data_IF_762897512450
#
_entry.id   IF_762897512450
#
_cell.length_a   1.000
_cell.length_b   1.000
_cell.length_c   1.000
_cell.angle_alpha   90.00
_cell.angle_beta   90.00
_cell.angle_gamma   90.00
#
_symmetry.space_group_name_H-M   'P 1'
#
loop_
_entity.id
_entity.type
_entity.pdbx_description
1 polymer ?
#
# COMPACT_ATOMS: atom_id res chain seq x y z
N UNK A 1 -30.82 17.81 42.34
CA UNK A 1 -31.26 15.99 41.93
C UNK A 1 -32.83 16.36 41.27
N UNK A 2 -32.72 15.91 39.82
CA UNK A 2 -33.95 15.58 39.41
C UNK A 2 -34.93 14.08 39.27
N UNK A 3 -35.67 14.23 39.98
CA UNK A 3 -36.46 12.93 39.46
C UNK A 3 -36.78 12.60 37.96
N UNK A 4 -36.43 11.18 37.41
CA UNK A 4 -35.89 10.76 36.04
C UNK A 4 -36.54 9.41 36.02
N UNK A 5 -37.06 8.89 35.16
CA UNK A 5 -37.89 7.53 34.25
C UNK A 5 -36.74 7.15 33.77
N UNK A 6 -35.52 5.68 33.84
CA UNK A 6 -35.05 5.77 32.71
C UNK A 6 -35.59 4.40 31.91
N UNK A 7 -35.82 4.70 30.58
CA UNK A 7 -36.15 4.21 29.63
C UNK A 7 -35.47 3.23 28.55
N UNK A 8 -35.67 2.46 28.41
CA UNK A 8 -34.63 1.93 27.09
C UNK A 8 -35.15 1.84 25.94
N UNK A 9 -34.91 2.11 24.57
CA UNK A 9 -35.14 2.43 23.69
C UNK A 9 -33.98 1.27 22.43
N UNK A 10 -35.02 0.55 22.10
CA UNK A 10 -34.73 -0.15 21.10
C UNK A 10 -35.58 -0.23 19.75
N UNK A 11 -34.51 -0.67 19.00
CA UNK A 11 -34.84 -0.79 17.49
C UNK A 11 -34.44 -0.07 16.39
N UNK A 12 -34.61 -0.35 15.10
CA UNK A 12 -34.05 0.15 14.01
C UNK A 12 -33.69 1.33 13.46
N UNK A 13 -32.95 2.39 12.93
CA UNK A 13 -32.76 3.48 12.15
C UNK A 13 -32.67 3.20 10.83
N UNK A 14 -32.02 4.40 9.84
CA UNK A 14 -32.53 4.13 8.51
C UNK A 14 -31.16 3.20 8.28
N UNK A 15 -30.21 2.82 8.84
CA UNK A 15 -29.21 2.50 8.56
C UNK A 15 -28.49 1.50 10.18
N UNK A 16 -28.60 1.83 10.68
CA UNK A 16 -28.25 0.86 12.35
C UNK A 16 -29.61 0.32 12.93
N UNK A 17 -28.97 -0.66 13.86
CA UNK A 17 -29.51 -0.57 15.07
C UNK A 17 -29.66 0.18 16.34
N UNK A 18 -30.57 0.72 16.73
CA UNK A 18 -30.26 1.74 17.82
C UNK A 18 -30.94 0.47 19.42
N UNK A 19 -29.85 1.01 20.34
CA UNK A 19 -30.07 0.50 21.71
C UNK A 19 -29.60 1.81 22.60
N UNK A 20 -30.40 2.61 23.15
CA UNK A 20 -30.06 3.78 24.39
C UNK A 20 -30.87 3.90 25.31
N UNK A 21 -30.13 4.05 26.83
CA UNK A 21 -30.58 4.62 28.05
C UNK A 21 -31.07 6.26 27.61
N UNK A 22 -32.18 6.28 28.15
CA UNK A 22 -32.79 7.75 28.05
C UNK A 22 -33.02 7.86 29.61
N UNK A 23 -33.13 8.89 30.42
CA UNK A 23 -33.35 9.50 31.14
C UNK A 23 -34.39 10.63 30.89
N UNK A 24 -35.45 9.97 31.47
CA UNK A 24 -36.78 11.54 31.21
C UNK A 24 -37.51 12.11 32.03
N UNK A 25 -37.41 13.42 32.22
CA UNK A 25 -37.79 14.37 33.59
C UNK A 25 -39.17 13.92 33.87
N UNK A 26 -39.26 13.12 34.96
CA UNK A 26 -40.64 12.46 35.26
C UNK A 26 -41.95 13.56 35.56
N UNK A 27 -41.79 15.30 35.41
CA UNK A 27 -42.46 15.86 35.64
C UNK A 27 -42.92 16.71 34.47
N UNK A 28 -41.75 16.80 33.29
CA UNK A 28 -42.28 17.39 31.79
C UNK A 28 -41.85 16.75 31.04
N UNK A 29 -41.17 15.39 30.91
CA UNK A 29 -40.93 14.54 29.92
C UNK A 29 -39.94 14.97 29.16
N UNK A 30 -39.01 15.93 29.42
CA UNK A 30 -38.11 16.47 28.60
C UNK A 30 -36.95 15.25 28.66
N UNK A 31 -36.20 14.70 27.88
CA UNK A 31 -35.34 14.46 27.59
C UNK A 31 -33.98 14.83 28.42
N UNK A 32 -33.47 14.45 29.90
CA UNK A 32 -32.50 14.86 31.01
C UNK A 32 -30.88 13.95 30.26
N UNK A 33 -30.84 13.24 29.70
CA UNK A 33 -29.91 12.20 29.31
C UNK A 33 -30.56 11.25 27.88
N UNK A 34 -29.08 10.65 27.06
CA UNK A 34 -29.63 9.63 26.26
C UNK A 34 -28.45 9.16 26.16
N UNK A 35 -28.15 7.93 26.54
CA UNK A 35 -27.01 6.72 26.52
C UNK A 35 -26.90 5.81 25.78
N UNK A 36 -26.14 5.76 24.57
CA UNK A 36 -26.27 4.82 23.55
C UNK A 36 -25.60 3.90 24.24
N UNK A 37 -26.45 2.50 24.06
CA UNK A 37 -25.67 0.89 24.45
C UNK A 37 -25.28 0.19 23.39
N UNK A 38 -26.12 0.36 22.36
CA UNK A 38 -24.69 0.03 21.01
C UNK A 38 -24.24 0.85 20.45
N UNK A 39 -22.62 0.19 20.11
CA UNK A 39 -21.41 1.23 19.73
C UNK A 39 -21.00 1.11 18.74
N UNK A 40 -21.86 1.16 17.77
CA UNK A 40 -21.25 1.07 16.25
C UNK A 40 -20.74 2.75 15.76
N UNK A 41 -19.64 3.63 16.98
CA UNK A 41 -19.63 4.55 17.29
C UNK A 41 -18.34 4.28 18.13
N UNK A 42 -17.54 5.41 17.50
CA UNK A 42 -15.80 5.77 17.21
C UNK A 42 -15.88 5.73 19.09
N UNK A 43 -14.98 5.25 19.63
CA UNK A 43 -14.73 4.71 21.30
C UNK A 43 -13.53 5.17 21.88
N UNK A 44 -12.78 6.49 22.06
CA UNK A 44 -11.97 7.12 21.90
C UNK A 44 -11.34 7.11 23.67
N UNK A 45 -10.17 6.39 24.01
CA UNK A 45 -9.56 6.44 25.27
C UNK A 45 -8.46 6.88 24.93
N UNK A 46 -7.80 8.20 25.94
CA UNK A 46 -6.24 8.50 25.62
C UNK A 46 -5.63 9.01 27.24
N UNK A 47 -4.83 8.00 27.62
CA UNK A 47 -4.07 7.79 28.34
C UNK A 47 -2.93 8.92 28.97
N UNK A 48 -2.18 8.61 29.74
CA UNK A 48 -0.92 9.12 29.93
C UNK A 48 -0.05 8.37 30.80
N UNK A 49 0.72 7.88 30.21
CA UNK A 49 2.54 6.93 30.89
C UNK A 49 3.04 8.07 32.16
N UNK A 50 2.51 9.10 31.94
CA UNK A 50 3.00 10.63 32.94
C UNK A 50 4.96 10.36 33.20
N UNK A 51 5.34 10.27 31.74
CA UNK A 51 6.82 9.76 31.75
C UNK A 51 7.64 9.14 32.09
N UNK A 52 6.67 8.00 32.51
CA UNK A 52 7.02 6.43 32.45
C UNK A 52 6.90 5.45 31.55
N UNK A 53 7.62 4.05 31.47
CA UNK A 53 7.25 3.46 30.31
C UNK A 53 5.89 2.73 30.96
N UNK A 54 4.80 3.03 31.95
CA UNK A 54 3.91 2.14 31.92
C UNK A 54 2.43 2.04 31.29
N UNK A 55 2.08 1.05 30.32
CA UNK A 55 1.36 1.07 29.44
C UNK A 55 0.12 0.84 30.28
N UNK A 56 -1.20 1.45 29.92
CA UNK A 56 -1.42 2.70 29.47
C UNK A 56 -1.64 3.82 30.51
N UNK A 57 -1.03 3.17 31.51
CA UNK A 57 -0.92 4.44 32.60
C UNK A 57 -2.42 4.93 32.92
N UNK A 58 -2.35 6.48 33.36
CA UNK A 58 -3.73 6.93 33.98
C UNK A 58 -4.55 7.50 32.64
N UNK A 59 -6.33 7.41 33.05
CA UNK A 59 -7.01 7.81 31.87
C UNK A 59 -7.20 9.34 31.73
N UNK A 60 -6.88 10.13 31.09
CA UNK A 60 -7.12 11.70 30.91
C UNK A 60 -8.14 11.46 30.06
N UNK A 61 -8.80 10.95 28.94
CA UNK A 61 -9.66 11.40 28.36
C UNK A 61 -10.35 10.76 27.84
N UNK A 62 -11.54 10.23 27.83
CA UNK A 62 -12.60 9.12 27.02
C UNK A 62 -14.03 9.48 25.96
N UNK A 63 -14.49 9.21 25.47
CA UNK A 63 -15.36 9.53 24.71
C UNK A 63 -16.30 10.14 25.19
N UNK A 64 -17.09 11.13 24.95
CA UNK A 64 -17.68 11.96 25.34
C UNK A 64 -17.43 12.62 26.67
N UNK A 65 -16.37 12.77 27.23
CA UNK A 65 -15.85 13.62 28.15
C UNK A 65 -15.33 15.13 27.35
N UNK A 66 -15.38 16.07 28.01
CA UNK A 66 -14.30 17.22 27.87
C UNK A 66 -13.48 17.14 27.24
N UNK A 67 -12.62 18.33 26.92
CA UNK A 67 -11.18 18.93 26.86
C UNK A 67 -10.25 18.53 28.53
N UNK A 68 -9.25 17.64 28.56
CA UNK A 68 -8.57 17.25 29.33
C UNK A 68 -8.02 18.67 29.90
N UNK A 69 -7.88 19.60 29.79
CA UNK A 69 -6.56 20.82 30.12
C UNK A 69 -5.33 20.21 29.34
N UNK A 70 -5.03 19.03 28.83
CA UNK A 70 -3.61 18.83 28.49
C UNK A 70 -3.94 18.86 27.47
N UNK A 71 -2.84 19.95 26.43
CA UNK A 71 -2.87 19.98 24.88
C UNK A 71 -2.31 19.00 24.34
N UNK A 72 -1.59 18.09 24.72
CA UNK A 72 -1.25 17.03 23.87
C UNK A 72 -2.51 15.44 23.88
N UNK A 73 -2.78 15.61 25.00
CA UNK A 73 -4.00 14.67 25.57
C UNK A 73 -5.09 14.45 24.29
N UNK A 74 -5.58 16.13 24.08
CA UNK A 74 -6.66 16.96 23.77
C UNK A 74 -6.94 16.39 21.93
N UNK A 75 -5.59 16.98 21.62
CA UNK A 75 -4.80 16.70 19.98
C UNK A 75 -4.85 15.40 19.56
N UNK A 76 -3.96 14.85 20.68
CA UNK A 76 -4.27 13.37 20.11
C UNK A 76 -5.95 12.69 20.17
N UNK A 77 -6.66 12.67 21.31
CA UNK A 77 -7.75 12.52 21.04
C UNK A 77 -8.88 12.74 19.76
N UNK A 78 -8.74 14.18 19.02
CA UNK A 78 -9.00 14.70 18.11
C UNK A 78 -8.48 13.85 16.63
N UNK A 79 -7.25 13.47 16.44
CA UNK A 79 -6.14 12.73 15.52
C UNK A 79 -7.19 11.34 15.69
N UNK A 80 -7.11 10.52 16.85
CA UNK A 80 -7.87 9.01 16.91
C UNK A 80 -9.33 9.67 16.33
N UNK A 81 -10.38 10.63 16.25
CA UNK A 81 -10.88 10.77 16.06
C UNK A 81 -11.29 10.88 14.07
N UNK A 82 -9.85 12.22 14.21
CA UNK A 82 -10.39 12.35 12.50
C UNK A 82 -9.58 10.68 11.58
N UNK A 83 -9.05 10.09 12.36
CA UNK A 83 -8.08 8.51 11.42
C UNK A 83 -9.62 7.81 11.60
N UNK A 84 -10.18 7.77 13.03
CA UNK A 84 -11.58 6.69 12.57
C UNK A 84 -12.45 7.32 11.45
N UNK A 85 -12.64 8.70 11.13
CA UNK A 85 -13.66 9.46 10.38
C UNK A 85 -13.47 9.23 8.93
N UNK A 86 -11.84 9.08 8.86
CA UNK A 86 -11.38 9.20 7.34
C UNK A 86 -11.55 7.60 7.08
N UNK A 87 -11.05 6.75 7.51
CA UNK A 87 -11.83 5.01 7.59
C UNK A 87 -12.61 4.86 7.08
N UNK A 88 -13.63 5.18 8.09
CA UNK A 88 -14.80 4.83 8.06
C UNK A 88 -16.00 5.96 7.12
N UNK A 89 -15.49 7.04 6.56
CA UNK A 89 -16.03 7.32 5.32
C UNK A 89 -15.60 6.91 4.34
N UNK A 90 -14.44 6.74 3.79
CA UNK A 90 -14.28 6.33 2.83
C UNK A 90 -14.37 4.52 2.12
N UNK A 91 -14.32 3.94 3.52
CA UNK A 91 -13.95 2.70 3.11
C UNK A 91 -15.41 1.92 3.59
N UNK A 92 -16.23 2.50 4.77
CA UNK A 92 -17.21 1.64 5.70
C UNK A 92 -16.28 0.84 6.81
N UNK A 93 -15.40 1.48 7.17
CA UNK A 93 -14.83 0.34 7.61
C UNK A 93 -15.05 0.85 9.45
N UNK A 94 -15.57 0.03 10.53
CA UNK A 94 -15.78 0.71 12.04
C UNK A 94 -14.85 0.34 12.63
N UNK A 95 -13.73 1.18 12.63
CA UNK A 95 -12.23 1.13 13.46
C UNK A 95 -11.59 0.64 12.63
N UNK A 96 -10.71 0.15 13.58
CA UNK A 96 -9.44 -0.36 12.69
C UNK A 96 -9.37 -2.11 12.92
N UNK A 97 -10.30 -2.84 12.90
CA UNK A 97 -10.80 -4.26 13.23
C UNK A 97 -12.20 -4.20 11.92
N UNK A 98 -12.88 -3.66 12.07
CA UNK A 98 -13.62 -3.29 11.40
C UNK A 98 -14.91 -4.01 11.93
N UNK A 99 -14.59 -4.08 13.03
CA UNK A 99 -16.07 -4.30 13.96
C UNK A 99 -16.07 -3.14 15.96
N UNK A 100 -15.63 -2.29 15.57
CA UNK A 100 -15.75 -1.16 16.26
C UNK A 100 -14.48 -1.11 17.43
N UNK A 101 -13.37 -1.79 17.23
CA UNK A 101 -12.07 -1.66 18.37
C UNK A 101 -11.82 -0.29 19.22
N UNK A 102 -11.99 -0.18 20.17
CA UNK A 102 -11.60 0.99 21.09
C UNK A 102 -10.41 1.39 20.84
N UNK A 103 -10.46 2.63 20.21
CA UNK A 103 -8.85 3.53 19.88
C UNK A 103 -8.48 3.73 21.45
N UNK A 104 -7.64 3.35 21.30
CA UNK A 104 -6.81 3.28 22.80
C UNK A 104 -5.30 4.10 22.48
N UNK A 105 -4.73 5.26 23.30
CA UNK A 105 -3.85 5.71 22.90
C UNK A 105 -3.10 6.64 24.09
N UNK A 106 -1.94 5.85 24.36
CA UNK A 106 -1.20 6.66 25.71
C UNK A 106 -0.13 7.73 25.34
N UNK A 107 -0.49 9.05 25.39
CA UNK A 107 1.10 9.95 25.51
C UNK A 107 1.38 9.95 26.30
N UNK A 108 2.13 11.23 27.03
CA UNK A 108 3.69 11.08 27.87
C UNK A 108 4.17 10.24 28.05
N UNK A 109 4.75 9.26 27.36
CA UNK A 109 5.46 7.72 27.33
C UNK A 109 7.25 8.50 27.34
N UNK A 110 7.82 7.61 28.49
CA UNK A 110 9.02 8.45 28.87
C UNK A 110 9.28 9.42 28.68
N UNK A 111 10.89 9.57 28.32
CA UNK A 111 11.21 11.51 28.67
C UNK A 111 11.95 11.39 27.41
N UNK A 112 11.59 12.47 26.97
CA UNK A 112 11.98 12.65 25.55
C UNK A 112 12.20 11.54 24.48
N UNK A 113 11.34 11.21 24.13
CA UNK A 113 10.96 9.94 23.66
C UNK A 113 10.63 10.69 22.29
N UNK A 114 11.65 10.30 21.45
CA UNK A 114 11.14 10.30 19.92
C UNK A 114 10.80 9.39 19.28
N UNK A 115 9.54 8.88 19.20
CA UNK A 115 8.73 7.78 18.54
C UNK A 115 7.58 7.60 19.04
N UNK A 116 6.89 7.06 18.33
CA UNK A 116 5.29 6.71 18.02
C UNK A 116 5.51 5.46 17.95
N UNK A 117 4.23 4.44 18.16
CA UNK A 117 3.95 2.90 17.72
C UNK A 117 2.98 2.88 17.83
N UNK A 118 2.36 1.91 17.00
CA UNK A 118 1.25 0.63 17.48
C UNK A 118 1.88 -0.75 17.98
N UNK A 119 1.54 -1.21 19.28
CA UNK A 119 1.86 -2.27 20.31
C UNK A 119 0.89 -3.32 19.86
N UNK A 120 0.31 -3.83 19.06
CA UNK A 120 -0.80 -4.71 18.92
C UNK A 120 -2.13 -4.42 19.74
N UNK A 121 -2.04 -3.25 20.77
CA UNK A 121 -3.14 -2.96 21.48
C UNK A 121 -3.42 -1.71 21.48
N UNK A 122 -2.99 -0.80 21.62
CA UNK A 122 -2.57 0.50 21.45
C UNK A 122 -1.42 1.16 21.22
N UNK A 123 -2.16 2.92 20.47
CA UNK A 123 -0.86 3.72 20.06
C UNK A 123 -0.10 4.09 21.09
N UNK A 124 0.82 4.36 21.10
CA UNK A 124 1.84 4.90 22.18
C UNK A 124 2.52 5.60 21.61
N UNK A 125 3.03 7.00 22.48
CA UNK A 125 3.12 8.44 21.82
C UNK A 125 4.20 9.36 22.62
N UNK A 126 5.55 9.36 22.05
CA UNK A 126 6.62 10.02 22.65
C UNK A 126 5.85 11.49 22.98
N UNK A 127 6.70 12.24 23.37
CA UNK A 127 6.49 13.68 23.64
C UNK A 127 7.66 14.56 22.72
N UNK A 128 8.11 13.72 21.74
CA UNK A 128 9.63 14.52 21.12
C UNK A 128 10.76 14.97 22.45
N UNK A 129 11.68 15.39 22.01
CA UNK A 129 12.51 15.96 22.78
C UNK A 129 12.74 17.31 22.34
N UNK A 130 11.71 18.19 21.48
CA UNK A 130 11.81 19.58 20.91
C UNK A 130 13.13 19.89 20.09
N UNK A 131 13.88 19.18 19.65
CA UNK A 131 15.15 19.00 18.51
C UNK A 131 14.98 18.43 17.23
N UNK A 132 14.51 17.36 17.82
CA UNK A 132 14.59 16.37 16.61
C UNK A 132 13.01 16.38 16.35
N UNK A 133 11.97 16.24 16.95
CA UNK A 133 10.70 16.02 16.81
C UNK A 133 10.10 16.96 18.16
N UNK A 134 8.80 17.37 18.08
CA UNK A 134 8.06 17.34 18.75
C UNK A 134 6.64 16.41 19.54
N UNK A 135 6.01 16.52 19.90
CA UNK A 135 4.98 15.18 20.12
C UNK A 135 4.39 15.15 19.20
N UNK A 136 4.65 13.63 18.81
CA UNK A 136 4.11 13.05 17.76
C UNK A 136 3.13 12.70 17.53
N UNK A 137 2.07 12.25 17.86
CA UNK A 137 0.81 11.82 18.40
C UNK A 137 -0.34 13.58 17.88
N UNK A 138 0.59 14.51 17.62
CA UNK A 138 -0.49 15.77 17.38
C UNK A 138 -0.03 15.83 15.57
N UNK A 139 0.10 14.82 14.94
CA UNK A 139 0.39 15.03 13.53
C UNK A 139 -1.12 14.01 13.02
N UNK A 140 -2.30 14.35 12.17
CA UNK A 140 -2.94 13.24 11.90
C UNK A 140 -2.25 12.52 10.53
N UNK A 141 -1.39 12.07 10.28
CA UNK A 141 -0.66 11.48 9.12
C UNK A 141 0.51 10.61 10.00
N UNK A 142 0.62 10.90 11.04
CA UNK A 142 1.49 9.72 11.99
C UNK A 142 0.61 8.94 13.09
N UNK A 143 -0.94 9.75 13.20
CA UNK A 143 -1.49 8.76 14.29
C UNK A 143 -1.98 8.17 13.25
N UNK A 144 -2.26 8.40 11.91
CA UNK A 144 -3.06 7.63 10.50
C UNK A 144 -2.18 6.53 10.37
N UNK A 145 -1.09 6.49 10.25
CA UNK A 145 -0.19 5.81 10.13
C UNK A 145 0.20 4.75 11.10
N UNK A 146 0.25 5.14 12.21
CA UNK A 146 0.45 3.85 13.44
C UNK A 146 -1.10 3.18 13.35
N UNK A 147 -2.04 3.98 13.78
CA UNK A 147 -3.42 2.98 13.37
C UNK A 147 -3.41 2.17 12.19
N UNK A 148 -3.20 2.73 10.86
CA UNK A 148 -2.89 1.59 9.82
C UNK A 148 -2.29 0.30 10.01
N UNK A 149 -0.96 0.42 10.61
CA UNK A 149 -0.83 -1.04 11.25
C UNK A 149 -1.89 -1.94 11.81
N UNK A 150 -2.63 -1.38 13.03
CA UNK A 150 -3.66 -1.69 13.64
C UNK A 150 -4.75 -2.79 12.06
N UNK A 151 -4.92 -2.03 10.81
CA UNK A 151 -5.57 -2.24 9.86
C UNK A 151 -4.76 -3.65 9.25
N UNK A 152 -3.85 -3.12 8.98
CA UNK A 152 -2.87 -4.45 8.61
C UNK A 152 -2.84 -5.73 8.95
N UNK A 153 -2.52 -5.93 10.58
CA UNK A 153 -2.75 -6.94 11.71
C UNK A 153 -4.19 -7.67 11.20
N UNK A 154 -5.33 -7.20 11.36
CA UNK A 154 -6.37 -7.50 11.53
C UNK A 154 -6.85 -7.84 9.75
N UNK A 155 -6.51 -7.73 9.14
CA UNK A 155 -6.61 -7.96 7.42
C UNK A 155 -5.15 -8.65 6.70
N UNK A 156 -4.61 -8.92 6.06
CA UNK A 156 -3.62 -9.20 5.67
C UNK A 156 -2.76 -9.53 6.17
N UNK A 157 -2.18 -9.48 7.24
CA UNK A 157 -1.19 -9.38 8.19
C UNK A 157 0.07 -9.54 7.78
N UNK A 158 0.31 -8.85 6.95
CA UNK A 158 1.80 -8.23 6.57
C UNK A 158 2.79 -8.64 7.58
N UNK A 159 3.49 -9.66 7.52
CA UNK A 159 4.92 -9.66 8.37
C UNK A 159 5.79 -8.61 8.38
N UNK A 160 6.32 -8.19 8.92
CA UNK A 160 7.11 -6.94 9.54
C UNK A 160 8.75 -7.04 9.02
N UNK A 161 8.86 -7.46 7.82
CA UNK A 161 10.35 -7.85 7.57
C UNK A 161 10.30 -8.25 6.13
N UNK A 162 11.33 -7.61 5.67
CA UNK A 162 11.52 -7.50 4.20
C UNK A 162 10.74 -6.32 3.44
N UNK A 163 10.09 -7.50 2.12
CA UNK A 163 9.02 -7.22 1.15
C UNK A 163 8.07 -7.14 1.67
N UNK A 164 7.18 -7.70 2.35
CA UNK A 164 6.15 -7.71 3.45
C UNK A 164 6.14 -6.23 4.19
N UNK A 165 7.28 -6.98 5.32
CA UNK A 165 7.20 -5.31 5.76
C UNK A 165 7.60 -4.54 5.30
N UNK A 166 8.10 -3.74 4.08
CA UNK A 166 8.18 -2.95 3.46
C UNK A 166 7.17 -2.04 2.81
N UNK A 167 6.10 -3.58 2.49
CA UNK A 167 4.47 -3.06 2.02
C UNK A 167 3.81 -2.83 3.21
N UNK A 168 3.84 -2.79 4.61
CA UNK A 168 3.49 -3.03 5.51
C UNK A 168 3.82 -1.14 5.95
N UNK A 169 4.30 -0.80 6.32
CA UNK A 169 5.86 0.27 5.99
C UNK A 169 4.67 1.27 5.31
N UNK A 170 4.53 1.27 4.16
CA UNK A 170 3.88 1.61 3.04
C UNK A 170 2.90 1.79 3.05
N UNK A 171 2.23 1.13 3.18
CA UNK A 171 0.79 0.84 3.46
C UNK A 171 0.55 2.33 4.84
N UNK A 172 0.89 2.25 5.81
CA UNK A 172 0.50 3.20 7.20
C UNK A 172 0.99 4.92 6.35
N UNK A 173 2.22 4.80 5.69
CA UNK A 173 2.62 5.96 4.94
C UNK A 173 1.58 6.52 4.20
N UNK A 174 1.41 5.90 3.47
CA UNK A 174 0.05 5.71 2.22
C UNK A 174 -1.95 6.09 2.79
N UNK A 175 -1.77 5.89 3.92
CA UNK A 175 -3.16 6.35 4.39
C UNK A 175 -2.99 7.22 5.53
N UNK A 176 -1.74 7.48 5.85
CA UNK A 176 -1.46 8.81 6.55
C UNK A 176 -1.82 9.91 5.59
N UNK A 177 -0.79 10.05 4.47
CA UNK A 177 -1.16 10.60 3.06
C UNK A 177 -2.93 11.03 2.95
N UNK A 178 -3.64 9.82 2.61
CA UNK A 178 -4.87 10.24 2.64
C UNK A 178 -5.83 10.62 3.54
N UNK A 179 -5.75 10.00 4.34
CA UNK A 179 -6.40 10.97 5.64
C UNK A 179 -5.78 12.19 5.72
N UNK A 180 -4.97 12.83 6.00
CA UNK A 180 -4.40 14.38 5.74
C UNK A 180 -4.92 14.62 4.64
N UNK A 181 -4.83 14.24 2.83
CA UNK A 181 -5.21 14.72 1.69
C UNK A 181 -7.34 14.86 1.87
N UNK A 182 -7.66 14.09 2.31
CA UNK A 182 -9.15 13.74 2.82
C UNK A 182 -9.66 15.43 4.00
N UNK A 183 -8.89 14.99 5.14
CA UNK A 183 -9.02 15.77 5.71
C UNK A 183 -9.00 17.53 5.65
N UNK A 184 -8.54 17.99 4.27
CA UNK A 184 -7.77 18.78 3.57
C UNK A 184 -8.67 19.05 2.19
N UNK A 185 -9.17 18.30 2.26
CA UNK A 185 -10.77 18.72 0.71
C UNK A 185 -9.95 18.25 -0.45
N UNK A 186 -9.29 16.88 -0.18
CA UNK A 186 -8.50 16.21 -1.23
C UNK A 186 -6.92 17.47 -2.02
N UNK A 187 -6.75 17.88 -0.99
CA UNK A 187 -5.49 18.63 -1.13
C UNK A 187 -4.25 17.17 -1.51
N UNK A 188 -3.49 17.90 -2.50
CA UNK A 188 -2.48 17.08 -3.00
C UNK A 188 -1.13 17.86 -3.04
N UNK A 189 -0.84 18.97 -2.27
CA UNK A 189 0.38 19.68 -2.01
C UNK A 189 1.16 19.02 -0.94
N UNK A 190 2.25 19.75 -1.47
CA UNK A 190 3.63 19.34 -0.66
C UNK A 190 3.46 18.53 0.14
N UNK A 191 2.95 18.86 1.23
CA UNK A 191 2.99 18.59 2.57
C UNK A 191 1.90 16.92 2.48
N UNK A 192 1.00 17.06 1.98
CA UNK A 192 0.33 15.14 1.88
C UNK A 192 1.59 14.41 1.38
N UNK A 193 2.50 14.33 0.74
CA UNK A 193 3.30 13.61 0.13
C UNK A 193 5.29 13.71 1.42
N UNK A 194 4.70 14.33 2.45
CA UNK A 194 5.90 14.24 3.48
C UNK A 194 5.20 14.10 4.50
N UNK A 195 5.55 12.69 5.48
CA UNK A 195 5.34 11.99 6.47
C UNK A 195 6.06 12.52 7.85
N UNK A 196 4.92 13.08 8.76
CA UNK A 196 5.46 13.52 9.62
C UNK A 196 6.10 14.59 9.87
N UNK A 197 6.07 15.66 9.31
CA UNK A 197 6.09 17.30 8.88
C UNK A 197 5.92 18.09 9.44
N UNK A 198 4.74 18.12 10.37
CA UNK A 198 4.15 19.02 11.60
C UNK A 198 5.04 19.21 12.81
N UNK A 199 5.82 17.65 12.63
CA UNK A 199 6.29 17.21 14.30
C UNK A 199 7.52 16.97 13.93
N UNK A 200 8.15 17.32 13.11
CA UNK A 200 9.51 17.18 12.83
C UNK A 200 10.25 18.92 13.03
N UNK A 201 11.64 18.27 13.32
CA UNK A 201 12.44 19.57 13.93
C UNK A 201 12.10 20.66 13.86
N UNK A 202 11.55 20.60 14.80
CA UNK A 202 9.75 22.02 15.02
C UNK A 202 11.30 23.41 14.68
N UNK A 203 12.50 23.50 14.62
CA UNK A 203 13.30 24.87 14.39
C UNK A 203 13.37 24.71 12.72
N UNK A 204 13.20 23.72 12.04
CA UNK A 204 13.55 23.51 10.42
C UNK A 204 12.63 23.87 9.80
N UNK A 205 12.03 24.17 9.13
CA UNK A 205 10.55 24.11 8.49
C UNK A 205 10.62 23.77 7.17
N UNK A 206 9.69 22.85 6.86
CA UNK A 206 9.57 22.02 5.55
C UNK A 206 10.50 20.85 5.43
N UNK A 207 10.79 20.35 6.62
CA UNK A 207 11.48 19.22 6.39
C UNK A 207 10.74 17.79 7.13
N UNK A 208 10.80 16.70 6.95
CA UNK A 208 10.15 15.26 7.29
C UNK A 208 11.33 14.33 7.30
N UNK A 209 10.55 13.30 8.47
CA UNK A 209 11.09 11.92 8.26
C UNK A 209 11.44 11.62 7.06
N UNK A 210 10.68 11.36 6.27
CA UNK A 210 10.13 10.37 4.92
C UNK A 210 9.78 11.64 3.93
N UNK A 211 9.98 11.55 2.22
CA UNK A 211 8.94 11.80 1.59
C UNK A 211 8.40 11.31 0.70
N UNK A 212 6.95 10.61 -0.04
CA UNK A 212 6.63 9.96 -0.83
C UNK A 212 7.07 10.59 -2.11
N UNK A 213 7.09 11.82 -1.97
CA UNK A 213 7.50 12.90 -3.69
C UNK A 213 8.74 12.36 -4.26
N UNK A 214 9.77 12.20 -3.33
CA UNK A 214 10.78 11.83 -3.50
C UNK A 214 11.74 10.76 -1.91
N UNK A 215 11.98 9.77 -2.24
CA UNK A 215 11.95 9.20 -1.47
C UNK A 215 13.30 9.35 -0.87
N UNK A 216 14.43 9.41 -1.82
CA UNK A 216 15.83 9.99 -1.68
C UNK A 216 16.26 10.93 -1.27
N UNK A 217 15.08 11.79 -0.91
CA UNK A 217 15.68 13.49 -0.18
C UNK A 217 15.47 13.22 1.40
N UNK A 218 15.17 12.03 2.02
CA UNK A 218 15.90 12.03 3.17
C UNK A 218 16.71 11.38 3.55
N UNK A 219 17.59 10.66 2.52
CA UNK A 219 18.84 10.29 2.19
C UNK A 219 19.28 9.06 2.70
N UNK A 220 18.20 8.03 3.53
CA UNK A 220 17.99 7.09 3.56
C UNK A 220 16.99 6.24 2.47
N UNK A 221 15.49 6.72 1.90
CA UNK A 221 15.03 5.94 1.40
C UNK A 221 14.95 5.76 0.27
N UNK A 222 15.06 4.49 -0.34
CA UNK A 222 14.57 3.98 -1.81
C UNK A 222 12.98 4.42 -2.78
N UNK A 223 13.47 4.34 -3.53
CA UNK A 223 12.46 4.87 -4.96
C UNK A 223 12.35 3.83 -5.85
N UNK A 224 13.04 3.19 -5.81
CA UNK A 224 13.51 2.70 -7.29
C UNK A 224 13.93 1.08 -6.42
N UNK A 225 13.16 -0.44 -6.91
CA UNK A 225 12.98 -1.99 -6.64
C UNK A 225 14.63 -1.93 -6.94
N UNK A 226 15.30 -1.73 -7.92
CA UNK A 226 16.79 -2.59 -8.33
C UNK A 226 17.53 -2.15 -6.90
N UNK A 227 17.53 -1.13 -6.21
CA UNK A 227 18.02 -0.90 -4.76
C UNK A 227 17.38 -2.04 -3.76
N UNK A 228 16.64 -2.53 -3.72
CA UNK A 228 15.88 -3.28 -2.86
C UNK A 228 17.35 -4.61 -2.76
N UNK A 229 17.39 -4.78 -1.69
CA UNK A 229 18.20 -5.79 -0.78
C UNK A 229 18.02 -6.62 -0.02
N UNK A 230 17.81 -8.03 0.04
CA UNK A 230 17.20 -9.05 1.37
C UNK A 230 17.74 -8.50 2.71
N UNK A 231 16.43 -8.36 3.36
CA UNK A 231 17.13 -7.67 4.33
C UNK A 231 17.35 -6.35 4.92
N UNK A 232 16.90 -5.69 3.92
CA UNK A 232 16.72 -4.43 3.92
C UNK A 232 15.85 -3.68 5.43
N UNK A 233 15.76 -2.39 5.41
CA UNK A 233 14.94 -2.32 7.04
C UNK A 233 13.88 -1.57 5.77
N UNK A 234 12.59 -1.93 6.49
CA UNK A 234 11.02 -2.08 6.10
C UNK A 234 10.74 -0.68 5.54
N UNK A 235 11.37 0.59 6.62
CA UNK A 235 11.38 2.06 6.23
C UNK A 235 12.24 2.59 5.08
N UNK A 236 13.26 2.16 5.14
CA UNK A 236 14.33 2.59 4.38
C UNK A 236 13.02 2.01 2.55
N UNK A 237 12.80 0.74 2.71
CA UNK A 237 12.05 0.22 1.45
C UNK A 237 11.17 0.59 0.86
N UNK A 238 10.18 0.70 2.17
CA UNK A 238 8.32 1.45 1.47
C UNK A 238 8.44 2.54 1.01
N UNK A 239 9.71 3.32 0.38
CA UNK A 239 10.06 4.56 -0.69
C UNK A 239 9.38 4.05 -1.70
N UNK A 240 9.82 2.82 -2.25
CA UNK A 240 9.25 2.59 -3.53
C UNK A 240 7.90 2.55 -3.57
N UNK A 241 7.21 1.96 -3.01
CA UNK A 241 5.61 2.09 -2.98
C UNK A 241 5.08 3.15 -2.59
N UNK A 242 5.66 4.31 -1.85
CA UNK A 242 5.13 5.59 -1.28
C UNK A 242 5.05 5.86 -2.76
N UNK A 243 6.43 6.60 -3.48
CA UNK A 243 6.22 7.00 -4.63
C UNK A 243 5.54 6.34 -5.97
N UNK A 244 5.61 4.73 -5.78
CA UNK A 244 4.42 4.44 -6.86
C UNK A 244 2.86 4.68 -6.12
N UNK A 245 2.71 5.31 -5.58
CA UNK A 245 1.14 5.36 -4.68
C UNK A 245 1.07 6.92 -5.58
N UNK A 246 2.25 7.51 -5.02
CA UNK A 246 2.20 9.30 -5.27
C UNK A 246 1.81 9.25 -6.82
N UNK A 247 3.18 8.42 -7.41
CA UNK A 247 2.71 8.82 -8.77
C UNK A 247 1.78 8.59 -9.58
N UNK A 248 1.05 7.21 -8.98
CA UNK A 248 -0.76 7.14 -9.67
C UNK A 248 -1.83 8.00 -9.20
N UNK A 249 -1.38 8.65 -8.00
CA UNK A 249 -1.92 9.65 -7.10
C UNK A 249 -2.26 11.08 -8.48
N UNK A 250 -0.74 11.53 -8.19
CA UNK A 250 -0.67 12.83 -8.91
C UNK A 250 0.15 12.71 -10.27
N UNK A 251 -0.28 11.69 -11.13
CA UNK A 251 0.76 11.47 -12.32
C UNK A 251 1.93 12.15 -12.11
N UNK A 252 2.96 11.85 -13.61
CA UNK A 252 4.58 12.17 -13.99
C UNK A 252 5.32 11.38 -13.98
N UNK A 253 6.55 11.71 -13.91
CA UNK A 253 7.33 10.63 -13.68
C UNK A 253 8.70 10.60 -12.56
N UNK A 254 9.35 9.66 -12.40
CA UNK A 254 10.30 9.09 -11.52
C UNK A 254 11.29 10.30 -11.40
N UNK A 255 11.23 11.27 -10.03
CA UNK A 255 11.59 12.43 -9.72
C UNK A 255 13.29 12.65 -9.79
N UNK A 256 13.57 11.43 -9.75
CA UNK A 256 15.03 11.28 -9.80
C UNK A 256 15.29 10.80 -11.57
N UNK A 257 14.60 10.66 -12.23
CA UNK A 257 14.33 10.17 -13.72
C UNK A 257 14.98 8.75 -14.01
N UNK A 258 15.21 7.95 -13.37
CA UNK A 258 15.56 6.35 -12.78
C UNK A 258 14.76 5.54 -13.81
N UNK A 259 13.39 6.26 -14.01
CA UNK A 259 12.41 5.77 -15.04
C UNK A 259 11.67 6.80 -15.53
N UNK A 260 11.89 6.31 -17.06
CA UNK A 260 11.01 7.55 -18.19
C UNK A 260 9.49 7.14 -18.34
N UNK A 261 8.67 6.13 -16.90
CA UNK A 261 7.44 6.00 -17.26
C UNK A 261 6.77 7.21 -16.52
N UNK A 262 5.79 7.77 -17.87
CA UNK A 262 4.83 8.61 -17.49
C UNK A 262 3.91 8.56 -16.75
N UNK A 263 3.15 8.68 -15.80
CA UNK A 263 2.12 7.90 -15.31
C UNK A 263 0.88 8.88 -15.45
N UNK A 264 -0.36 8.29 -15.22
CA UNK A 264 -1.25 8.93 -16.04
C UNK A 264 -2.00 9.49 -14.39
N UNK A 265 -2.20 10.59 -13.92
CA UNK A 265 -2.30 10.67 -12.44
C UNK A 265 -3.99 10.59 -12.27
N UNK A 266 -4.49 9.44 -11.10
CA UNK A 266 -5.48 9.50 -11.13
C UNK A 266 -6.72 9.58 -9.84
N UNK A 267 -5.84 10.17 -9.61
CA UNK A 267 -6.07 11.54 -8.57
C UNK A 267 -5.99 10.40 -6.57
N UNK A 268 -5.78 10.81 -6.06
CA UNK A 268 -5.66 10.35 -4.64
C UNK A 268 -6.52 9.19 -4.06
N UNK A 269 -7.78 9.98 -3.58
CA UNK A 269 -9.19 9.03 -3.81
C UNK A 269 -9.07 7.78 -4.58
N UNK A 270 -9.13 7.80 -5.79
CA UNK A 270 -9.36 6.70 -6.07
C UNK A 270 -8.03 5.76 -5.85
N UNK A 271 -6.80 6.53 -6.06
CA UNK A 271 -5.49 5.72 -5.97
C UNK A 271 -6.02 4.61 -4.54
N UNK A 272 -6.31 5.27 -3.49
CA UNK A 272 -6.67 5.22 -2.28
C UNK A 272 -7.80 3.76 -1.78
N UNK A 273 -8.92 4.19 -2.61
CA UNK A 273 -9.66 2.96 -2.90
C UNK A 273 -9.17 1.83 -3.55
N UNK A 274 -8.17 1.82 -4.49
CA UNK A 274 -7.76 0.55 -4.90
C UNK A 274 -6.73 -0.08 -4.03
N UNK A 275 -5.22 0.60 -3.25
CA UNK A 275 -4.67 0.51 -2.20
C UNK A 275 -5.55 -0.22 -1.48
N UNK A 276 -6.65 0.23 -0.63
CA UNK A 276 -7.16 -0.50 0.24
C UNK A 276 -8.13 -1.77 0.37
N UNK A 277 -8.55 -1.67 -1.08
CA UNK A 277 -9.08 -3.21 -1.56
C UNK A 277 -7.82 -4.14 -1.70
N UNK A 278 -7.22 -3.95 -2.38
CA UNK A 278 -5.69 -4.70 -2.46
C UNK A 278 -5.84 -5.23 -1.25
N UNK A 279 -5.47 -4.49 -0.27
CA UNK A 279 -4.46 -4.80 1.42
C UNK A 279 -5.71 -5.51 1.63
N UNK A 280 -6.99 -5.56 1.48
CA UNK A 280 -7.85 -6.18 2.89
C UNK A 280 -8.15 -7.47 1.82
N UNK A 281 -8.27 -7.40 0.54
CA UNK A 281 -9.02 -8.55 -0.25
C UNK A 281 -8.06 -9.76 -0.66
N UNK A 282 -6.79 -9.07 -0.99
CA UNK A 282 -5.46 -9.80 -1.67
C UNK A 282 -4.64 -10.42 -1.25
N UNK A 283 -3.80 -8.94 -0.51
CA UNK A 283 -2.67 -9.57 0.07
C UNK A 283 -2.71 -10.56 1.37
N UNK A 284 -1.55 -11.09 1.37
CA UNK A 284 -1.30 -12.18 3.01
C UNK A 284 -0.18 -11.82 3.16
N UNK A 285 0.43 -12.47 4.37
CA UNK A 285 1.19 -12.13 5.15
C UNK A 285 2.94 -12.23 4.62
N UNK A 286 2.96 -12.94 3.40
CA UNK A 286 4.14 -12.95 2.38
C UNK A 286 4.45 -11.74 1.01
N UNK A 287 3.38 -11.32 1.29
CA UNK A 287 3.43 -10.26 -0.09
C UNK A 287 4.12 -9.88 -0.55
N UNK A 288 4.79 -10.32 -1.75
CA UNK A 288 5.86 -8.94 -2.90
C UNK A 288 5.57 -8.15 -3.30
N UNK A 289 6.46 -7.42 -3.55
CA UNK A 289 6.08 -5.85 -4.03
C UNK A 289 5.68 -6.54 -5.94
N UNK A 290 6.05 -7.11 -6.49
CA UNK A 290 5.75 -7.90 -7.55
C UNK A 290 4.27 -8.57 -7.47
N UNK A 291 3.88 -9.83 -6.16
CA UNK A 291 2.41 -9.83 -5.95
C UNK A 291 2.02 -8.15 -5.40
N UNK A 292 1.92 -7.71 -4.73
CA UNK A 292 0.91 -6.37 -4.48
C UNK A 292 0.53 -5.73 -5.82
N UNK A 293 1.97 -5.63 -6.78
CA UNK A 293 1.30 -5.06 -8.16
C UNK A 293 0.20 -5.45 -8.57
N UNK A 294 0.30 -6.97 -8.74
CA UNK A 294 -0.71 -7.56 -9.21
C UNK A 294 -2.12 -7.49 -8.69
N UNK A 295 -1.46 -7.45 -7.64
CA UNK A 295 -3.24 -7.55 -6.89
C UNK A 295 -3.34 -6.48 -6.36
N UNK A 296 -3.13 -5.48 -7.01
CA UNK A 296 -3.51 -3.68 -6.94
C UNK A 296 -3.93 -3.62 -8.11
N UNK A 297 -3.24 -4.07 -9.44
CA UNK A 297 -4.28 -4.76 -10.73
C UNK A 297 -5.26 -4.69 -10.81
N UNK A 298 -5.76 -6.38 -9.93
CA UNK A 298 -6.62 -7.01 -9.63
C UNK A 298 -7.75 -6.19 -8.78
N UNK A 299 -7.44 -5.48 -8.12
CA UNK A 299 -8.40 -4.56 -7.14
C UNK A 299 -8.99 -3.81 -7.99
N UNK A 300 -8.07 -2.47 -9.28
CA UNK A 300 -8.47 -1.93 -9.99
C UNK A 300 -9.78 -2.51 -10.65
N UNK A 301 -9.46 -3.67 -11.31
CA UNK A 301 -10.77 -4.34 -11.87
C UNK A 301 -11.77 -4.78 -11.02
N UNK A 302 -11.81 -5.50 -10.07
CA UNK A 302 -12.35 -5.63 -9.16
C UNK A 302 -13.55 -4.62 -8.94
N UNK A 303 -13.02 -3.14 -8.32
CA UNK A 303 -14.00 -2.05 -8.15
C UNK A 303 -14.46 -1.65 -9.79
N UNK A 304 -14.39 -1.99 -10.92
CA UNK A 304 -14.85 -2.30 -12.56
C UNK A 304 -14.62 -0.47 -12.76
N UNK A 305 -12.94 -0.46 -12.57
CA UNK A 305 -12.47 1.34 -13.05
C UNK A 305 -11.74 0.76 -14.73
N UNK A 306 -11.75 0.90 -15.44
CA UNK A 306 -11.54 1.35 -17.01
C UNK A 306 -9.97 0.87 -17.14
N UNK A 307 -10.12 0.48 -18.05
CA UNK A 307 -8.46 0.16 -18.56
C UNK A 307 -7.19 0.75 -18.26
N UNK A 308 -7.76 2.15 -19.05
CA UNK A 308 -6.45 3.36 -18.39
C UNK A 308 -6.29 3.51 -16.90
N UNK A 309 -7.30 3.51 -16.24
CA UNK A 309 -7.13 3.58 -14.80
C UNK A 309 -6.25 2.25 -14.59
N UNK A 310 -6.28 1.00 -14.71
CA UNK A 310 -5.71 -0.23 -14.67
C UNK A 310 -4.26 -0.05 -15.33
N UNK A 311 -3.92 0.42 -16.42
CA UNK A 311 -2.76 0.83 -17.55
C UNK A 311 -2.38 1.79 -16.44
N UNK A 312 -2.55 2.79 -15.90
CA UNK A 312 -2.28 4.04 -14.87
C UNK A 312 -1.49 3.13 -13.62
N UNK A 313 -1.89 1.96 -13.00
CA UNK A 313 -1.40 1.10 -11.53
C UNK A 313 -0.26 0.72 -12.21
N UNK A 314 -0.58 -0.13 -13.61
CA UNK A 314 0.71 -0.83 -13.88
C UNK A 314 1.89 0.50 -14.24
N UNK A 315 1.64 1.03 -14.76
CA UNK A 315 2.34 2.26 -15.35
C UNK A 315 3.04 3.02 -13.75
N UNK A 316 2.29 3.32 -12.70
CA UNK A 316 3.34 3.89 -11.67
C UNK A 316 4.52 2.71 -10.90
N UNK A 317 3.58 1.22 -10.67
CA UNK A 317 4.80 0.11 -10.50
C UNK A 317 5.96 -0.19 -11.10
N UNK A 318 5.78 0.47 -12.68
CA UNK A 318 7.03 0.03 -13.62
C UNK A 318 7.59 1.31 -13.28
N UNK A 319 7.67 2.85 -13.14
CA UNK A 319 8.12 3.99 -12.84
C UNK A 319 8.86 3.69 -11.71
N UNK A 320 8.77 2.74 -11.02
CA UNK A 320 9.48 2.69 -9.43
C UNK A 320 10.37 1.60 -10.03
N UNK A 321 10.48 0.55 -10.99
CA UNK A 321 10.75 -0.67 -11.07
C UNK A 321 10.68 -2.07 -11.01
N UNK A 322 9.21 -1.87 -10.44
CA UNK A 322 8.56 -3.35 -10.42
C UNK A 322 7.74 -3.66 -11.27
N UNK A 323 8.22 -4.59 -11.96
CA UNK A 323 7.50 -5.15 -13.17
C UNK A 323 6.83 -6.64 -12.19
N UNK A 324 5.70 -6.92 -13.90
CA UNK A 324 4.93 -8.19 -13.38
C UNK A 324 6.01 -9.25 -13.25
N UNK A 325 5.76 -9.76 -12.13
CA UNK A 325 6.37 -11.11 -12.03
C UNK A 325 6.54 -12.04 -12.98
N UNK A 326 7.90 -12.57 -13.27
CA UNK A 326 7.55 -13.67 -14.62
C UNK A 326 6.70 -14.66 -14.27
N UNK A 327 5.30 -15.11 -14.86
CA UNK A 327 4.79 -16.44 -14.77
C UNK A 327 5.24 -17.52 -13.96
N UNK A 328 4.79 -18.23 -12.81
CA UNK A 328 5.24 -19.21 -11.96
C UNK A 328 5.19 -20.23 -12.38
N UNK A 329 3.68 -20.30 -13.63
CA UNK A 329 2.84 -21.31 -14.27
C UNK A 329 3.13 -21.09 -15.76
N UNK A 330 3.75 -21.73 -16.71
CA UNK A 330 3.87 -20.98 -18.17
C UNK A 330 3.05 -21.87 -18.63
N UNK A 331 2.25 -20.55 -19.71
CA UNK A 331 1.16 -21.73 -20.42
C UNK A 331 1.68 -22.20 -21.57
N UNK A 332 0.96 -23.54 -21.70
CA UNK A 332 1.57 -24.88 -22.65
C UNK A 332 1.50 -23.96 -24.44
N UNK A 333 2.53 -24.02 -25.24
CA UNK A 333 2.62 -23.63 -26.51
C UNK A 333 1.62 -23.72 -27.24
N UNK A 334 0.68 -25.31 -26.96
CA UNK A 334 -0.32 -26.07 -27.56
C UNK A 334 -1.58 -25.38 -27.52
N UNK A 335 -2.20 -24.20 -27.09
CA UNK A 335 -3.27 -24.29 -27.18
C UNK A 335 -3.47 -23.03 -27.78
N UNK A 336 -2.49 -22.38 -28.76
CA UNK A 336 -2.63 -21.09 -29.66
C UNK A 336 -2.41 -21.30 -30.97
N UNK A 337 -2.48 -21.53 -32.01
CA UNK A 337 -2.71 -21.36 -33.42
C UNK A 337 -3.44 -20.28 -34.11
N UNK A 338 -2.82 -19.35 -34.76
CA UNK A 338 -1.44 -18.57 -34.41
C UNK A 338 -1.28 -17.77 -33.42
N UNK A 339 -0.14 -18.07 -32.54
CA UNK A 339 0.26 -16.96 -31.91
C UNK A 339 -0.25 -15.42 -32.40
N UNK A 340 -0.98 -14.48 -32.06
CA UNK A 340 -1.48 -13.27 -32.55
C UNK A 340 -0.15 -12.56 -32.65
N UNK A 341 -0.06 -11.88 -33.87
CA UNK A 341 1.16 -11.18 -34.00
C UNK A 341 1.92 -10.40 -32.97
N UNK A 342 2.93 -10.48 -31.84
CA UNK A 342 3.70 -9.98 -30.87
C UNK A 342 3.69 -8.52 -31.31
N UNK A 343 3.10 -7.89 -30.93
CA UNK A 343 2.96 -6.21 -30.29
C UNK A 343 3.58 -5.62 -29.43
N UNK A 344 4.07 -4.67 -28.85
CA UNK A 344 4.36 -4.51 -27.39
C UNK A 344 5.04 -3.12 -27.50
N UNK A 345 5.52 -2.54 -26.60
CA UNK A 345 5.95 -1.18 -26.00
C UNK A 345 7.50 -1.97 -25.56
N UNK A 346 8.82 -0.77 -24.95
CA UNK A 346 9.49 -1.03 -25.00
C UNK A 346 9.73 -1.84 -23.64
N UNK A 347 10.40 -3.04 -23.50
CA UNK A 347 10.36 -3.51 -22.13
C UNK A 347 9.12 -4.29 -21.64
N UNK A 348 8.58 -4.33 -22.70
CA UNK A 348 6.96 -5.83 -22.25
C UNK A 348 7.60 -6.66 -22.50
N UNK A 349 7.18 -7.78 -22.00
CA UNK A 349 7.89 -8.78 -21.37
C UNK A 349 6.47 -9.83 -21.73
N UNK A 350 6.84 -11.25 -22.54
CA UNK A 350 5.75 -12.45 -22.99
C UNK A 350 7.02 -13.19 -22.55
N UNK A 351 6.22 -14.07 -21.57
CA UNK A 351 6.56 -15.71 -21.67
C UNK A 351 5.60 -16.55 -22.07
N UNK A 352 6.36 -17.69 -22.79
CA UNK A 352 5.92 -19.17 -23.59
C UNK A 352 6.59 -20.03 -22.85
N UNK A 353 5.60 -21.46 -22.91
CA UNK A 353 6.66 -22.60 -22.61
C UNK A 353 6.44 -24.02 -24.04
N UNK A 354 7.14 -24.58 -24.24
CA UNK A 354 7.20 -25.55 -24.93
C UNK A 354 8.05 -26.38 -24.15
N UNK A 355 6.81 -27.77 -24.33
CA UNK A 355 7.19 -29.07 -23.58
C UNK A 355 8.17 -29.85 -24.90
N UNK A 356 9.30 -30.88 -24.56
CA UNK A 356 10.26 -31.24 -25.49
C UNK A 356 10.56 -33.13 -25.07
N UNK A 357 9.79 -33.52 -25.65
CA UNK A 357 10.83 -34.97 -26.10
C UNK A 357 12.23 -34.85 -25.76
N UNK A 358 12.76 -36.30 -24.81
CA UNK A 358 14.11 -36.34 -25.02
C UNK A 358 14.76 -36.73 -26.55
N UNK A 359 15.75 -36.02 -26.88
CA UNK A 359 16.52 -36.30 -28.12
C UNK A 359 15.97 -35.23 -28.81
N UNK A 360 15.00 -34.46 -28.54
CA UNK A 360 14.34 -33.70 -29.24
C UNK A 360 15.33 -32.24 -29.70
N UNK A 361 15.75 -32.07 -31.21
CA UNK A 361 16.30 -30.77 -31.83
C UNK A 361 15.11 -29.67 -31.98
N UNK A 362 15.37 -28.41 -30.93
CA UNK A 362 14.39 -27.53 -30.77
C UNK A 362 14.96 -26.21 -31.25
N UNK A 363 14.18 -25.93 -32.30
CA UNK A 363 14.19 -24.15 -32.91
C UNK A 363 13.36 -23.21 -32.25
N UNK A 364 13.62 -21.79 -31.50
CA UNK A 364 12.58 -21.09 -31.62
C UNK A 364 13.02 -19.75 -32.20
N UNK A 365 12.18 -19.21 -33.05
CA UNK A 365 12.20 -17.91 -34.05
C UNK A 365 11.47 -16.86 -33.78
N UNK A 366 12.02 -15.70 -33.56
CA UNK A 366 11.02 -14.76 -34.20
C UNK A 366 11.53 -14.58 -35.73
N UNK A 367 10.55 -13.92 -36.22
CA UNK A 367 10.45 -13.61 -37.38
C UNK A 367 9.56 -12.08 -37.79
N UNK A 368 9.84 -11.13 -38.97
CA UNK A 368 8.74 -10.32 -39.71
C UNK A 368 8.68 -9.38 -38.58
N UNK A 369 7.41 -8.50 -38.86
CA UNK A 369 7.18 -7.00 -37.68
C UNK A 369 8.19 -5.86 -37.67
N UNK A 370 8.15 -5.44 -37.02
CA UNK A 370 8.93 -3.88 -36.85
C UNK A 370 9.54 -3.71 -35.28
N UNK A 371 10.86 -3.24 -34.69
CA UNK A 371 11.18 -2.13 -34.20
C UNK A 371 12.11 -3.89 -33.28
N UNK A 372 12.33 -4.00 -32.02
CA UNK A 372 13.43 -4.72 -31.50
C UNK A 372 13.17 -5.60 -30.66
N UNK A 373 12.94 -7.03 -30.38
CA UNK A 373 11.95 -7.85 -29.50
C UNK A 373 13.08 -8.73 -29.46
N UNK A 374 14.02 -9.20 -28.17
CA UNK A 374 14.58 -9.79 -27.90
C UNK A 374 14.04 -11.34 -27.32
N UNK A 375 14.59 -12.51 -27.43
CA UNK A 375 14.30 -13.39 -27.41
C UNK A 375 15.28 -14.41 -26.53
N UNK A 376 14.80 -14.66 -25.28
CA UNK A 376 15.76 -15.73 -24.66
C UNK A 376 15.12 -17.01 -24.18
N UNK A 377 15.83 -18.03 -24.15
CA UNK A 377 15.31 -19.44 -24.08
C UNK A 377 15.93 -19.91 -22.84
N UNK A 378 15.41 -20.85 -21.86
CA UNK A 378 16.16 -21.60 -21.32
C UNK A 378 15.64 -22.83 -20.75
N UNK A 379 15.66 -23.96 -20.34
CA UNK A 379 15.22 -25.23 -19.86
C UNK A 379 15.14 -25.39 -18.69
N UNK A 380 13.91 -25.97 -18.22
CA UNK A 380 13.34 -26.84 -16.96
C UNK A 380 13.05 -25.15 -15.85
N UNK A 381 13.90 -23.71 -16.33
CA UNK A 381 13.20 -22.63 -15.48
C UNK A 381 13.19 -21.19 -16.81
N UNK A 382 12.58 -20.38 -15.61
CA UNK A 382 12.38 -18.85 -16.34
C UNK A 382 13.95 -18.23 -17.08
N UNK A 383 13.91 -18.01 -18.39
CA UNK A 383 15.50 -17.12 -18.77
C UNK A 383 15.48 -15.63 -17.81
N UNK A 384 16.34 -15.23 -17.71
CA UNK A 384 16.82 -13.95 -16.44
C UNK A 384 17.75 -13.50 -17.87
N UNK A 385 17.91 -12.37 -17.39
CA UNK A 385 19.20 -11.77 -18.04
C UNK A 385 20.72 -12.06 -18.08
N UNK A 386 21.19 -12.60 -16.58
CA UNK A 386 22.19 -12.99 -16.30
C UNK A 386 21.94 -15.31 -16.72
N UNK A 387 20.69 -15.72 -16.70
CA UNK A 387 20.61 -17.09 -16.74
C UNK A 387 19.56 -17.62 -18.03
N UNK A 388 20.48 -18.06 -18.86
CA UNK A 388 19.87 -18.39 -20.52
C UNK A 388 20.51 -19.49 -21.39
N UNK A 389 20.14 -20.13 -21.61
CA UNK A 389 20.43 -21.52 -22.40
C UNK A 389 20.76 -21.01 -23.91
N UNK A 390 20.21 -19.80 -24.39
CA UNK A 390 20.64 -18.72 -26.11
C UNK A 390 19.63 -17.46 -25.63
N UNK A 391 20.34 -17.15 -26.17
CA UNK A 391 19.84 -15.31 -26.53
C UNK A 391 20.92 -14.81 -27.66
N UNK A 392 20.49 -14.74 -28.90
CA UNK A 392 20.60 -13.87 -30.10
C UNK A 392 21.75 -12.66 -30.10
N UNK A 393 21.52 -12.04 -29.52
CA UNK A 393 22.01 -10.28 -29.18
C UNK A 393 22.05 -9.50 -30.58
N UNK A 394 20.87 -9.74 -30.70
CA UNK A 394 20.50 -9.14 -32.38
C UNK A 394 19.64 -7.51 -32.03
N UNK A 395 20.09 -6.36 -33.03
CA UNK A 395 19.54 -5.31 -32.74
C UNK A 395 18.45 -4.92 -33.67
N UNK A 396 17.33 -6.18 -34.06
CA UNK A 396 16.45 -6.39 -34.39
C UNK A 396 14.87 -7.54 -34.15
N UNK A 397 13.93 -7.70 -34.55
CA UNK A 397 12.97 -8.64 -34.07
C UNK A 397 13.02 -10.09 -35.06
N UNK A 398 14.54 -10.31 -35.27
CA UNK A 398 14.97 -11.27 -36.52
C UNK A 398 15.66 -12.53 -35.58
N UNK A 399 15.30 -13.33 -34.18
CA UNK A 399 15.85 -14.22 -33.60
C UNK A 399 16.06 -15.21 -33.63
N UNK A 400 17.10 -16.40 -33.71
CA UNK A 400 16.92 -17.98 -33.70
C UNK A 400 17.49 -18.39 -32.77
N UNK A 401 16.87 -19.47 -32.18
CA UNK A 401 17.62 -20.03 -31.51
C UNK A 401 17.42 -21.56 -31.53
N UNK A 402 18.63 -22.05 -31.55
CA UNK A 402 18.66 -23.69 -32.09
C UNK A 402 19.58 -24.03 -31.44
N UNK A 403 18.62 -25.32 -30.35
CA UNK A 403 18.93 -25.54 -29.16
C UNK A 403 19.19 -27.44 -29.42
N UNK A 404 20.53 -27.89 -28.81
CA UNK A 404 21.07 -28.74 -28.68
C UNK A 404 20.10 -29.60 -28.44
N UNK A 405 19.79 -31.04 -28.60
CA UNK A 405 18.72 -31.98 -28.11
C UNK A 405 19.44 -32.65 -26.74
N UNK A 406 18.52 -32.54 -26.07
CA UNK A 406 19.04 -32.81 -24.01
C UNK A 406 18.45 -34.32 -23.82
N UNK A 407 18.92 -35.05 -23.14
CA UNK A 407 18.89 -36.39 -22.86
C UNK A 407 17.43 -36.49 -22.08
N UNK A 408 16.89 -35.52 -21.42
CA UNK A 408 15.75 -35.81 -20.78
C UNK A 408 14.47 -34.71 -21.41
N UNK A 409 13.28 -35.53 -21.31
CA UNK A 409 12.82 -34.82 -21.88
C UNK A 409 11.82 -33.46 -20.88
N UNK A 410 11.58 -32.63 -21.32
CA UNK A 410 11.51 -31.29 -20.37
C UNK A 410 10.42 -29.89 -21.02
N UNK A 411 10.68 -28.85 -20.32
CA UNK A 411 9.73 -27.70 -20.56
C UNK A 411 11.21 -26.79 -21.12
N UNK A 412 10.98 -25.81 -22.54
CA UNK A 412 11.76 -24.80 -22.33
C UNK A 412 10.97 -23.73 -21.88
N UNK A 413 11.21 -22.42 -21.18
CA UNK A 413 10.90 -21.56 -20.81
C UNK A 413 11.19 -20.35 -22.10
N UNK A 414 10.57 -19.23 -22.46
CA UNK A 414 10.81 -18.23 -23.62
C UNK A 414 10.04 -17.41 -22.94
N UNK A 415 11.06 -16.42 -22.86
CA UNK A 415 10.81 -14.83 -22.81
C UNK A 415 11.05 -13.96 -23.71
N UNK A 416 10.03 -13.15 -24.26
CA UNK A 416 10.19 -12.29 -25.59
C UNK A 416 9.97 -10.99 -24.51
N UNK A 417 11.04 -10.29 -25.13
CA UNK A 417 11.07 -8.70 -24.48
C UNK A 417 11.47 -8.04 -25.61
N UNK A 418 10.54 -6.43 -25.75
CA UNK A 418 10.85 -5.47 -26.32
C UNK A 418 12.16 -4.69 -26.12
N UNK A 419 13.27 -4.67 -26.40
CA UNK A 419 14.48 -3.83 -26.16
C UNK A 419 13.93 -2.34 -26.64
N UNK A 420 12.92 -2.56 -27.85
CA UNK A 420 12.52 -1.07 -28.23
C UNK A 420 10.90 -1.53 -28.65
N UNK A 421 10.10 -1.01 -28.99
CA UNK A 421 8.78 -1.14 -29.19
C UNK A 421 8.95 -1.75 -30.72
N UNK A 422 7.88 -2.95 -30.33
CA UNK A 422 7.81 -4.09 -31.48
C UNK A 422 6.14 -4.32 -31.91
N UNK A 423 6.10 -4.57 -33.13
CA UNK A 423 4.55 -4.67 -34.05
C UNK A 423 4.92 -5.47 -34.40
N UNK A 424 3.66 -6.43 -34.56
CA UNK A 424 3.70 -7.47 -35.96
C UNK A 424 4.49 -8.51 -35.95
N UNK A 425 5.65 -8.69 -34.76
CA UNK A 425 6.24 -9.77 -34.84
C UNK A 425 5.91 -11.20 -34.68
N UNK A 426 6.25 -12.28 -34.89
CA UNK A 426 5.34 -13.15 -35.60
C UNK A 426 6.84 -14.53 -34.39
N UNK A 427 6.40 -15.16 -33.37
CA UNK A 427 6.81 -15.98 -32.99
C UNK A 427 6.75 -17.90 -33.47
N UNK A 428 7.62 -18.52 -33.55
CA UNK A 428 7.70 -19.99 -34.02
C UNK A 428 8.30 -20.73 -33.38
N UNK A 429 8.07 -22.28 -33.57
CA UNK A 429 8.73 -22.95 -32.91
C UNK A 429 8.61 -24.55 -33.33
N UNK A 430 9.69 -25.11 -33.72
CA UNK A 430 10.01 -26.59 -34.55
C UNK A 430 10.61 -27.78 -33.51
N UNK A 431 10.24 -28.61 -33.01
CA UNK A 431 10.99 -29.91 -32.42
C UNK A 431 10.94 -30.73 -33.46
#
# INVERSE_FOLDING_TARGET
>A
MRLAWEVRVTGNSATLPVRDRVYVDALDASILLRVPEIHDALNRRVYSANNSMRLPGTLKRGEGQPASGDAYVDATFNMLGLTYACFNTLFGRDSMDGAGLPLISTVHYATSYVNAYWDGTELVCGDGNGVTAGPLCTALDVVAHELTHAVTEYESGLIYTGESGALNESLSDIFGAVCESWSTSWSMGPNVWKVGESVRTPPIAGDAPRYMDDPFLDGDSMDYFEDYKNGADVHTASGIRNLAFKLLSTGGVHPRERSLRDVLGIGIEKAAHIFYTASTAFFTANTTFEQARTYIELAATVLGYDPNTIASVSRAWEAVGVFKPVPQFCPPLHLVPPLSPISGKARSNRYYCANTAANASTVFTLSGGRGDADLYVRFGAPPTKDAFDCRPYLGNSEESCALAPRATAGTYWIWITGFRPCSNVTFSYSN
#
